data_IF_643410921900
#
_entry.id   IF_643410921900
#
_cell.length_a   1.000
_cell.length_b   1.000
_cell.length_c   1.000
_cell.angle_alpha   90.00
_cell.angle_beta   90.00
_cell.angle_gamma   90.00
#
_symmetry.space_group_name_H-M   'P 1'
#
loop_
_entity.id
_entity.type
_entity.pdbx_description
1 polymer ?
#
# COMPACT_ATOMS: atom_id res chain seq x y z
N UNK A 1 -14.50 -7.40 -1.49
CA UNK A 1 -15.39 -8.92 -1.81
C UNK A 1 -14.64 -9.96 -1.38
N UNK A 2 -14.92 -10.56 -0.43
CA UNK A 2 -14.10 -11.69 0.11
C UNK A 2 -13.85 -12.93 -0.91
N UNK A 3 -14.16 -13.12 -1.58
CA UNK A 3 -14.11 -14.25 -2.79
C UNK A 3 -12.64 -13.29 -3.60
N UNK A 4 -13.20 -12.46 -4.71
CA UNK A 4 -12.14 -11.63 -5.24
C UNK A 4 -10.50 -11.76 -3.81
N UNK A 5 -10.70 -11.53 -2.71
CA UNK A 5 -9.50 -11.16 -2.32
C UNK A 5 -8.71 -12.64 -2.24
N UNK A 6 -9.84 -13.83 -2.03
CA UNK A 6 -9.26 -14.95 -1.26
C UNK A 6 -8.61 -15.28 -2.82
N UNK A 7 -9.50 -14.95 -4.12
CA UNK A 7 -8.87 -15.44 -5.42
C UNK A 7 -7.49 -14.55 -5.97
N UNK A 8 -7.40 -13.02 -5.46
CA UNK A 8 -6.25 -12.71 -5.41
C UNK A 8 -4.95 -12.95 -4.50
N UNK A 9 -5.24 -13.45 -3.36
CA UNK A 9 -4.23 -14.08 -2.84
C UNK A 9 -3.47 -15.29 -2.70
N UNK A 10 -4.67 -16.53 -3.66
CA UNK A 10 -4.65 -17.53 -4.21
C UNK A 10 -3.52 -17.53 -5.58
N UNK A 11 -3.81 -16.60 -6.39
CA UNK A 11 -2.80 -16.60 -7.78
C UNK A 11 -1.76 -15.93 -7.40
N UNK A 12 -1.44 -14.93 -6.25
CA UNK A 12 -0.42 -14.22 -5.72
C UNK A 12 -0.29 -13.20 -6.54
N UNK A 13 -1.79 -12.32 -7.39
CA UNK A 13 -1.52 -11.02 -8.29
C UNK A 13 -1.18 -9.61 -7.11
N UNK A 14 -0.04 -9.33 -7.45
CA UNK A 14 0.42 -7.84 -6.75
C UNK A 14 -0.40 -6.83 -6.90
N UNK A 15 -0.41 -5.92 -5.93
CA UNK A 15 -1.63 -4.92 -5.94
C UNK A 15 -0.45 -3.58 -5.83
N UNK A 16 -0.65 -3.08 -6.62
CA UNK A 16 0.08 -1.95 -6.58
C UNK A 16 -0.49 -1.14 -5.51
N UNK A 17 -0.19 -0.46 -4.71
CA UNK A 17 -0.92 0.29 -3.81
C UNK A 17 -0.40 1.84 -3.81
N UNK A 18 -0.94 2.57 -3.76
CA UNK A 18 -0.34 4.47 -4.03
C UNK A 18 -0.85 5.13 -3.05
N UNK A 19 -0.58 5.19 -1.37
CA UNK A 19 -1.70 6.02 -0.47
C UNK A 19 -1.91 7.51 -0.67
N UNK A 20 -1.06 8.02 -1.09
CA UNK A 20 -0.15 9.77 -1.45
C UNK A 20 -1.14 9.75 -2.16
N UNK A 21 -1.33 9.18 -3.74
CA UNK A 21 -1.96 9.28 -4.73
C UNK A 21 -3.64 9.56 -4.74
N UNK A 22 -4.30 8.58 -3.71
CA UNK A 22 -5.62 8.03 -3.46
C UNK A 22 -5.92 8.91 -2.62
N UNK A 23 -5.03 10.20 -1.65
CA UNK A 23 -5.83 11.01 -0.98
C UNK A 23 -5.45 12.26 -2.25
N UNK A 24 -4.99 12.53 -3.19
CA UNK A 24 -4.29 13.41 -3.79
C UNK A 24 -5.41 13.48 -4.44
N UNK A 25 -5.74 12.38 -5.05
CA UNK A 25 -6.73 12.29 -6.39
C UNK A 25 -8.80 12.34 -5.70
N UNK A 26 -8.41 12.28 -4.15
CA UNK A 26 -9.77 12.79 -3.42
C UNK A 26 -10.28 11.17 -3.45
N UNK A 27 -9.75 10.19 -3.79
CA UNK A 27 -10.20 8.37 -3.78
C UNK A 27 -10.60 8.48 -1.65
N UNK A 28 -9.75 8.44 -1.53
CA UNK A 28 -9.62 8.68 0.39
C UNK A 28 -9.62 10.08 1.09
N UNK A 29 -10.20 10.16 2.18
CA UNK A 29 -10.26 11.90 2.85
C UNK A 29 -8.65 11.71 3.72
N UNK A 30 -8.53 11.08 3.83
CA UNK A 30 -7.10 10.66 5.28
C UNK A 30 -6.41 10.05 4.60
N UNK A 31 -4.83 9.33 5.11
CA UNK A 31 -3.78 9.00 4.61
C UNK A 31 -4.13 7.46 5.60
N UNK A 32 -4.72 7.92 6.41
CA UNK A 32 -4.71 6.56 7.31
C UNK A 32 -6.17 6.09 7.40
N UNK A 33 -7.21 6.72 6.50
CA UNK A 33 -8.10 5.57 5.47
C UNK A 33 -7.70 4.51 4.94
N UNK A 34 -6.53 4.38 4.14
CA UNK A 34 -6.04 3.40 3.10
C UNK A 34 -6.64 1.90 3.56
N UNK A 35 -6.37 1.26 2.97
CA UNK A 35 -7.01 -0.31 3.56
C UNK A 35 -5.81 -1.10 3.74
N UNK A 36 -4.63 -0.36 3.58
CA UNK A 36 -3.02 -0.84 3.32
C UNK A 36 -2.61 -2.18 4.35
N UNK A 37 -3.36 -1.58 6.04
CA UNK A 37 -2.88 -2.82 6.63
C UNK A 37 -4.59 -4.00 6.66
N UNK A 38 -5.31 -4.29 6.02
CA UNK A 38 -6.27 -4.94 6.16
C UNK A 38 -5.34 -5.94 5.00
N UNK A 39 -4.68 -5.43 3.64
CA UNK A 39 -4.18 -5.79 2.66
C UNK A 39 -3.02 -7.07 3.34
N UNK A 40 -2.20 -6.65 3.91
CA UNK A 40 -1.28 -7.17 4.72
C UNK A 40 -1.94 -8.18 5.52
N UNK A 41 -2.57 -8.66 6.66
CA UNK A 41 -3.10 -8.71 7.41
C UNK A 41 -4.12 -10.00 6.45
N UNK A 42 -3.86 -9.80 5.43
CA UNK A 42 -4.78 -10.50 4.28
C UNK A 42 -4.15 -11.50 3.79
N UNK A 43 -3.38 -11.12 3.50
CA UNK A 43 -1.48 -12.34 3.20
C UNK A 43 -1.48 -11.78 1.78
N UNK A 44 -2.29 -10.73 1.38
CA UNK A 44 -1.95 -10.57 0.01
C UNK A 44 -0.76 -9.89 -0.54
N UNK A 45 -0.66 -10.29 -1.95
CA UNK A 45 0.97 -9.75 -2.21
C UNK A 45 0.87 -8.06 -2.54
N UNK A 46 1.45 -7.39 -1.90
CA UNK A 46 1.35 -5.81 -2.09
C UNK A 46 2.82 -5.17 -2.33
N UNK A 47 2.94 -3.93 -3.36
CA UNK A 47 3.31 -3.08 -3.52
C UNK A 47 3.10 -1.96 -3.60
N UNK A 48 4.23 -1.30 -2.98
CA UNK A 48 3.78 0.11 -2.42
C UNK A 48 4.80 1.68 -3.72
N UNK A 49 3.56 2.37 -3.95
CA UNK A 49 4.41 3.02 -5.24
C UNK A 49 3.87 4.24 -4.45
N UNK A 50 4.73 5.16 -5.53
CA UNK A 50 4.63 6.75 -5.58
C UNK A 50 3.35 7.54 -7.13
N UNK A 51 3.20 6.72 -7.47
CA UNK A 51 2.45 6.63 -8.90
C UNK A 51 3.47 7.75 -9.59
N UNK A 52 2.39 9.33 -9.64
CA UNK A 52 3.30 10.24 -10.33
C UNK A 52 3.83 11.40 -8.92
N UNK A 53 4.92 10.87 -9.03
CA UNK A 53 5.56 11.60 -7.44
C UNK A 53 5.64 13.31 -8.13
N UNK A 54 5.74 13.67 -9.57
CA UNK A 54 6.22 15.33 -9.84
C UNK A 54 4.74 16.17 -8.94
N UNK A 55 3.49 15.48 -9.53
CA UNK A 55 2.13 15.90 -9.33
C UNK A 55 1.74 15.60 -7.36
N UNK A 56 2.34 14.80 -7.48
CA UNK A 56 1.99 14.61 -5.77
C UNK A 56 2.68 14.76 -5.00
N UNK A 57 3.92 15.92 -5.12
CA UNK A 57 5.25 16.19 -4.45
C UNK A 57 5.45 15.05 -3.21
N UNK A 58 5.53 13.72 -3.73
CA UNK A 58 6.10 12.85 -3.01
C UNK A 58 7.09 11.42 -3.75
N UNK A 59 7.91 11.00 -3.12
CA UNK A 59 9.11 10.07 -3.51
C UNK A 59 8.59 8.78 -2.63
N UNK A 60 8.89 7.67 -3.31
CA UNK A 60 9.09 6.53 -3.18
C UNK A 60 9.31 6.37 -1.74
N UNK A 61 10.54 6.85 -1.42
CA UNK A 61 11.01 6.80 0.40
C UNK A 61 10.19 7.57 1.17
N UNK A 62 9.31 8.56 0.70
CA UNK A 62 8.90 9.32 1.66
C UNK A 62 7.22 8.54 1.74
N UNK A 63 6.78 7.68 0.83
CA UNK A 63 5.76 6.70 0.48
C UNK A 63 5.93 6.05 1.76
N UNK A 64 6.91 4.88 1.40
CA UNK A 64 7.51 4.37 2.51
C UNK A 64 7.37 4.56 3.68
N UNK A 65 8.08 5.57 4.01
CA UNK A 65 8.43 5.90 5.63
C UNK A 65 7.22 6.72 6.29
N UNK A 66 6.15 7.63 5.67
CA UNK A 66 5.02 7.71 5.97
C UNK A 66 4.16 6.39 5.87
N UNK A 67 3.99 5.30 5.38
CA UNK A 67 2.94 3.94 5.22
C UNK A 67 3.34 3.31 6.92
N UNK A 68 4.76 3.39 7.00
CA UNK A 68 5.78 2.50 8.06
C UNK A 68 5.06 3.47 9.06
N UNK A 69 5.65 4.36 8.97
CA UNK A 69 4.98 5.75 10.30
C UNK A 69 3.51 5.40 10.62
N UNK A 70 2.45 5.89 9.82
CA UNK A 70 0.93 5.94 9.84
C UNK A 70 0.44 4.81 10.33
N UNK A 71 0.79 3.49 9.78
CA UNK A 71 0.38 2.25 10.07
C UNK A 71 0.77 1.24 11.15
N UNK A 72 2.14 1.67 11.50
CA UNK A 72 2.64 1.46 12.40
C UNK A 72 3.47 0.18 11.95
N UNK A 73 4.13 -0.20 10.59
CA UNK A 73 4.11 -1.81 9.92
C UNK A 73 5.55 -2.40 10.87
N UNK A 74 5.18 -3.28 10.65
CA UNK A 74 6.76 -4.15 11.56
C UNK A 74 7.51 -4.15 10.79
N UNK A 75 8.73 -4.46 11.31
CA UNK A 75 9.91 -4.69 10.63
C UNK A 75 9.56 -5.41 9.27
N UNK A 76 8.99 -6.76 9.57
CA UNK A 76 8.64 -7.99 8.81
C UNK A 76 7.88 -7.42 7.44
N UNK A 77 6.94 -6.61 8.05
CA UNK A 77 5.98 -6.28 6.89
C UNK A 77 6.82 -5.02 5.72
N UNK A 78 7.72 -4.33 6.44
CA UNK A 78 8.37 -3.40 5.70
C UNK A 78 9.33 -4.37 4.33
N UNK A 79 9.81 -5.19 5.30
CA UNK A 79 10.98 -6.70 4.56
C UNK A 79 10.17 -7.05 3.31
N UNK A 80 8.45 -7.35 3.77
CA UNK A 80 7.74 -8.29 2.88
C UNK A 80 7.30 -7.06 1.38
N UNK A 81 7.37 -5.64 1.93
CA UNK A 81 7.07 -5.17 1.04
C UNK A 81 7.94 -4.54 0.20
N UNK A 82 9.22 -5.06 0.51
CA UNK A 82 10.39 -4.75 -0.26
C UNK A 82 10.61 -5.66 -1.06
N UNK A 83 10.69 -6.75 -0.53
CA UNK A 83 10.91 -8.35 -1.19
C UNK A 83 9.98 -8.17 -2.59
N UNK A 84 8.85 -7.93 -2.55
CA UNK A 84 7.65 -7.93 -3.24
C UNK A 84 7.99 -6.71 -4.70
N UNK A 85 8.78 -6.00 -4.71
CA UNK A 85 8.67 -4.84 -5.29
C UNK A 85 10.20 -4.92 -6.33
#
# INVERSE_FOLDING_TARGET
DPEVVALVRERRIPLEVCPSSNVATGLLARFEDHPLPKFLESGLTVTLNSDDPAMFGTSLEDEMFKAARSFALSRSQIVEICENS
#
